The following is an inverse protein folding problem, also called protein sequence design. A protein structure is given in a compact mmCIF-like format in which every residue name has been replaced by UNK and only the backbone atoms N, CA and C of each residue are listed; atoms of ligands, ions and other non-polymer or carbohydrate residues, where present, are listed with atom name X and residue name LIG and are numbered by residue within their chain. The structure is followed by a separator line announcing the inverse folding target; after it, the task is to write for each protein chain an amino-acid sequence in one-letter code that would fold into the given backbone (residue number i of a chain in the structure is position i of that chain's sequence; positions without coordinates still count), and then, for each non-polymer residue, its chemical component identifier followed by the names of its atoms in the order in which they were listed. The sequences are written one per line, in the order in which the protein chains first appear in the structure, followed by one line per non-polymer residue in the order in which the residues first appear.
data_IF_177543532346
#
_entry.id   IF_177543532346
#
_cell.length_a   1.000
_cell.length_b   1.000
_cell.length_c   1.000
_cell.angle_alpha   90.00
_cell.angle_beta   90.00
_cell.angle_gamma   90.00
#
_symmetry.space_group_name_H-M   'P 1'
#
loop_
_entity.id
_entity.type
_entity.pdbx_description
1 polymer ?
#
# COMPACT_ATOMS: atom_id res chain seq x y z
N UNK A 1 16.54 7.32 1.59
CA UNK A 1 16.04 6.32 1.60
C UNK A 1 15.32 5.44 2.09
N UNK A 2 14.37 4.62 1.31
CA UNK A 2 14.11 3.14 2.57
C UNK A 2 14.34 2.19 1.56
N UNK A 3 14.58 1.34 2.81
CA UNK A 3 14.63 -0.38 2.07
C UNK A 3 13.23 -0.71 2.26
N UNK A 4 12.79 -1.42 1.48
CA UNK A 4 11.22 -2.28 1.30
C UNK A 4 11.33 -3.65 1.21
N UNK A 5 10.59 -4.45 1.62
CA UNK A 5 10.34 -6.00 1.64
C UNK A 5 8.96 -5.74 0.93
N UNK A 6 9.35 -6.36 -0.32
CA UNK A 6 8.03 -6.58 -1.40
C UNK A 6 7.37 -7.39 -0.62
N UNK A 7 5.70 -7.29 -0.82
CA UNK A 7 4.32 -8.04 -0.52
C UNK A 7 3.72 -8.53 -1.66
N UNK A 8 3.01 -9.45 -1.62
CA UNK A 8 1.92 -9.44 -2.68
C UNK A 8 0.93 -8.64 -1.96
N UNK A 9 -0.30 -8.53 -2.87
CA UNK A 9 -1.12 -7.55 -2.19
C UNK A 9 -2.59 -8.83 -2.52
N UNK A 10 -3.81 -8.41 -1.23
CA UNK A 10 -4.62 -8.94 -1.46
C UNK A 10 -5.92 -8.32 -2.20
N UNK A 11 -6.85 -8.93 -2.29
CA UNK A 11 -7.93 -8.13 -3.50
C UNK A 11 -8.73 -7.16 -3.12
N UNK A 12 -7.87 -6.44 -1.56
CA UNK A 12 -8.36 -4.96 -0.97
C UNK A 12 -7.56 -4.09 -1.49
N UNK A 13 -5.75 -4.69 -1.85
CA UNK A 13 -4.81 -3.69 -1.99
C UNK A 13 -4.00 -3.96 -1.14
N UNK A 14 -4.22 -4.51 0.05
CA UNK A 14 -2.92 -4.73 1.39
C UNK A 14 -1.79 -5.35 0.94
N UNK A 15 -1.27 -5.01 1.79
CA UNK A 15 0.07 -6.03 1.92
C UNK A 15 -0.21 -7.44 2.45
N UNK A 16 -0.25 -8.60 2.06
CA UNK A 16 -0.17 -10.03 2.57
C UNK A 16 0.21 -9.97 3.72
N UNK A 17 -0.02 -10.76 5.18
CA UNK A 17 0.58 -10.94 5.87
C UNK A 17 1.56 -12.32 5.73
N UNK A 18 2.34 -12.45 6.90
CA UNK A 18 3.23 -13.94 6.93
C UNK A 18 4.64 -13.58 6.05
N UNK A 19 5.43 -14.42 5.87
CA UNK A 19 6.66 -14.74 5.51
C UNK A 19 6.95 -14.50 3.91
N UNK A 20 6.10 -14.77 3.25
CA UNK A 20 6.25 -14.78 1.86
C UNK A 20 6.85 -13.50 1.14
N UNK A 21 7.99 -13.42 0.36
CA UNK A 21 8.24 -12.08 -0.46
C UNK A 21 8.78 -12.18 -1.87
N UNK A 22 8.64 -11.21 -2.73
CA UNK A 22 9.04 -10.83 -4.07
C UNK A 22 10.59 -9.88 -3.58
N UNK A 23 10.57 -10.00 -2.86
CA UNK A 23 12.17 -9.41 -2.80
C UNK A 23 12.22 -7.88 -2.48
N UNK A 24 13.34 -7.56 -1.98
CA UNK A 24 14.06 -5.91 -1.68
C UNK A 24 14.09 -4.97 -2.36
N UNK A 25 14.05 -3.79 -2.43
CA UNK A 25 13.87 -2.58 -3.28
C UNK A 25 14.04 -1.69 -2.62
N UNK A 26 14.73 -0.66 -3.28
CA UNK A 26 15.06 0.55 -2.40
C UNK A 26 14.06 1.72 -2.71
N UNK A 27 13.65 2.91 -1.96
CA UNK A 27 12.76 3.44 -2.24
C UNK A 27 13.87 4.94 -2.30
N UNK A 28 14.14 5.85 -3.52
CA UNK A 28 15.61 7.15 -3.20
C UNK A 28 14.49 8.18 -3.38
N UNK A 29 14.04 8.85 -2.12
CA UNK A 29 13.21 10.33 -2.05
C UNK A 29 14.24 11.24 -2.20
N UNK A 30 14.11 12.44 -3.06
CA UNK A 30 14.95 13.55 -3.11
C UNK A 30 14.89 14.41 -1.36
N UNK A 31 13.78 14.21 -1.02
CA UNK A 31 13.60 14.92 0.59
C UNK A 31 14.16 14.20 1.63
N UNK A 32 14.02 14.74 2.63
CA UNK A 32 14.43 14.33 3.80
C UNK A 32 12.85 13.01 4.03
N UNK A 33 13.15 11.73 4.52
CA UNK A 33 12.32 10.97 5.46
C UNK A 33 12.41 10.75 6.66
N UNK A 34 11.85 11.53 7.40
CA UNK A 34 11.70 11.47 9.07
C UNK A 34 11.27 9.81 9.63
N UNK A 35 13.28 9.32 10.29
CA UNK A 35 13.26 7.86 10.50
C UNK A 35 11.84 7.30 11.34
N UNK A 36 11.60 8.03 12.52
CA UNK A 36 10.89 8.01 13.28
C UNK A 36 9.28 7.54 12.66
N UNK A 37 8.92 7.72 11.70
CA UNK A 37 7.60 7.25 10.91
C UNK A 37 7.79 6.83 9.62
N UNK A 38 8.88 6.60 8.85
CA UNK A 38 9.14 5.13 7.78
C UNK A 38 10.29 4.55 8.38
N UNK A 39 9.38 3.99 9.96
CA UNK A 39 10.53 3.27 10.50
C UNK A 39 10.39 1.71 10.19
N UNK A 40 11.24 0.79 10.71
CA UNK A 40 11.12 -0.85 10.62
C UNK A 40 9.75 -1.67 10.95
N UNK A 41 8.97 -1.99 10.13
CA UNK A 41 8.00 -2.72 10.35
C UNK A 41 6.67 -1.68 9.86
N UNK A 42 6.40 0.08 9.51
CA UNK A 42 5.56 0.06 8.84
C UNK A 42 5.47 -0.22 7.32
N UNK A 43 4.10 -0.41 6.70
CA UNK A 43 3.76 -0.42 5.55
C UNK A 43 4.01 0.75 4.76
N UNK A 44 4.46 0.64 3.94
CA UNK A 44 4.55 1.87 2.58
C UNK A 44 4.32 1.47 1.26
N UNK A 45 3.43 2.33 0.43
CA UNK A 45 3.38 2.40 -1.10
C UNK A 45 3.79 3.68 -1.52
N UNK A 46 4.50 3.05 -2.72
CA UNK A 46 4.78 4.37 -3.52
C UNK A 46 4.84 3.96 -5.17
N UNK A 47 4.92 4.93 -5.71
CA UNK A 47 5.19 5.38 -7.15
C UNK A 47 6.28 5.95 -7.32
N UNK A 48 6.81 5.55 -8.41
CA UNK A 48 8.38 6.20 -9.05
C UNK A 48 8.86 5.68 -10.12
N UNK A 49 9.95 6.12 -10.29
CA UNK A 49 10.43 5.24 -11.78
C UNK A 49 12.17 4.51 -11.33
N UNK A 50 12.09 3.21 -11.82
CA UNK A 50 12.83 2.62 -12.08
C UNK A 50 14.40 3.35 -12.37
N UNK A 51 15.46 3.72 -11.47
CA UNK A 51 16.46 4.59 -11.67
C UNK A 51 17.62 3.69 -12.19
N UNK A 52 18.03 2.74 -11.56
CA UNK A 52 18.89 1.44 -11.88
C UNK A 52 19.24 0.78 -10.60
N UNK A 53 20.02 0.21 -10.19
CA UNK A 53 20.73 -0.57 -9.45
C UNK A 53 21.99 0.08 -8.17
N UNK A 54 21.53 -0.31 -7.16
CA UNK A 54 22.96 -0.30 -5.31
C UNK A 54 22.89 -1.09 -4.97
N UNK A 55 24.19 -1.61 -4.38
CA UNK A 55 25.02 -2.55 -3.92
C UNK A 55 24.69 -1.74 -2.27
N UNK A 56 24.24 -2.54 -2.05
CA UNK A 56 23.95 -2.98 -0.30
C UNK A 56 24.04 -4.13 0.80
N UNK A 57 23.59 -3.96 1.56
CA UNK A 57 23.95 -5.70 2.35
C UNK A 57 22.41 -5.72 2.69
N UNK A 58 22.12 -7.04 2.96
CA UNK A 58 21.07 -7.95 3.73
C UNK A 58 21.97 -8.75 4.91
N UNK A 59 21.59 -8.42 6.09
CA UNK A 59 22.47 -8.88 7.08
C UNK A 59 23.79 -8.58 6.58
N UNK A 60 24.80 -9.80 6.71
CA UNK A 60 26.36 -9.63 6.31
C UNK A 60 26.33 -10.01 4.34
N UNK A 61 25.41 -10.13 3.83
CA UNK A 61 25.64 -10.53 2.25
C UNK A 61 25.64 -9.14 1.82
N UNK A 62 26.66 -9.05 -0.01
CA UNK A 62 26.17 -8.18 -0.67
C UNK A 62 24.98 -8.47 -1.10
N UNK A 63 24.26 -7.30 -1.61
CA UNK A 63 22.67 -7.37 -1.75
C UNK A 63 22.66 -6.50 -3.07
N UNK A 64 22.16 -6.25 -4.33
CA UNK A 64 21.92 -5.78 -5.37
C UNK A 64 20.22 -5.43 -5.47
N UNK A 65 20.04 -4.01 -4.65
CA UNK A 65 18.97 -3.35 -4.56
C UNK A 65 18.36 -3.00 -6.23
N UNK A 66 17.03 -2.89 -6.85
CA UNK A 66 16.51 -2.05 -7.60
C UNK A 66 16.08 -0.59 -6.56
N UNK A 67 16.79 0.02 -7.47
CA UNK A 67 16.19 1.40 -6.95
C UNK A 67 15.13 2.59 -7.28
N UNK A 68 13.99 3.08 -7.20
CA UNK A 68 13.30 3.32 -7.61
C UNK A 68 13.15 4.53 -7.07
N UNK A 69 13.13 5.77 -7.62
CA UNK A 69 12.90 7.06 -7.73
C UNK A 69 11.45 8.18 -7.19
N UNK A 70 11.28 7.84 -6.02
CA UNK A 70 10.02 8.15 -5.89
C UNK A 70 9.50 9.56 -6.07
N UNK A 71 8.71 9.21 -6.85
CA UNK A 71 7.53 10.94 -7.38
C UNK A 71 6.09 10.88 -6.26
N UNK A 72 6.06 9.76 -5.97
CA UNK A 72 4.66 9.93 -4.25
C UNK A 72 5.36 8.32 -3.83
N UNK A 73 4.91 9.01 -2.40
CA UNK A 73 5.74 7.79 -1.04
C UNK A 73 4.54 7.72 -0.07
N UNK A 74 3.80 7.23 0.37
CA UNK A 74 2.59 7.52 1.38
C UNK A 74 2.83 6.28 2.42
N UNK A 75 2.60 6.35 3.60
CA UNK A 75 2.65 5.26 4.69
C UNK A 75 0.79 4.25 4.41
N UNK A 76 0.90 2.63 4.47
CA UNK A 76 -0.31 2.36 4.90
C UNK A 76 -0.54 2.86 6.15
N UNK A 77 -1.62 3.83 6.58
CA UNK A 77 -1.98 3.62 7.86
C UNK A 77 -2.06 1.92 8.39
N UNK A 78 -2.37 1.94 9.97
CA UNK A 78 -2.22 0.84 10.44
C UNK A 78 -4.18 1.01 10.32
N UNK A 79 -4.44 0.56 9.96
CA UNK A 79 -6.14 0.15 9.21
C UNK A 79 -6.14 -1.06 9.69
N UNK A 80 -6.63 -0.82 10.68
CA UNK A 80 -7.57 -2.27 11.80
C UNK A 80 -8.30 -2.64 10.97
N UNK A 81 -7.62 -3.67 10.07
CA UNK A 81 -8.54 -4.61 8.96
C UNK A 81 -9.78 -5.03 9.75
N UNK A 82 -10.86 -4.48 9.91
CA UNK A 82 -12.15 -4.47 10.59
C UNK A 82 -12.57 -5.78 9.30
N UNK A 83 -12.56 -7.19 10.12
CA UNK A 83 -12.82 -8.00 9.21
C UNK A 83 -14.79 -8.15 8.89
N UNK A 84 -15.05 -6.76 10.21
CA UNK A 84 -16.44 -6.84 9.80
C UNK A 84 -16.88 -5.57 8.75
N UNK A 85 -15.89 -4.90 8.17
CA UNK A 85 -16.57 -4.28 6.93
C UNK A 85 -16.98 -5.33 6.04
N UNK A 86 -18.08 -4.95 5.79
CA UNK A 86 -18.94 -6.11 4.73
C UNK A 86 -19.56 -4.59 4.47
N UNK A 87 -18.69 -4.24 2.68
CA UNK A 87 -19.26 -3.55 1.94
C UNK A 87 -20.70 -3.37 1.60
N UNK A 88 -21.21 -2.17 1.47
CA UNK A 88 -23.15 -2.01 1.56
C UNK A 88 -23.66 -2.98 0.71
N UNK A 89 -23.34 -3.67 -0.34
CA UNK A 89 -23.73 -4.30 -0.92
C UNK A 89 -24.36 -5.38 -0.78
N UNK A 90 -23.55 -6.28 0.46
CA UNK A 90 -23.30 -7.61 0.86
C UNK A 90 -23.96 -7.54 2.53
N UNK A 91 -24.43 -7.11 2.87
CA UNK A 91 -25.96 -6.89 4.15
C UNK A 91 -27.05 -7.57 3.73
N UNK A 92 -27.51 -8.76 4.11
CA UNK A 92 -28.47 -9.45 3.82
C UNK A 92 -29.47 -9.20 4.43
N UNK A 93 -28.95 -7.63 5.05
CA UNK A 93 -30.59 -6.42 5.31
C UNK A 93 -30.71 -5.28 4.43
N UNK A 94 -29.63 -5.69 3.41
CA UNK A 94 -30.06 -4.19 2.78
C UNK A 94 -30.75 -5.08 1.64
N UNK A 95 -32.41 -3.62 1.81
CA UNK A 95 -32.92 -4.28 0.89
C UNK A 95 -33.59 -2.94 -0.05
N UNK A 96 -32.42 -3.39 -1.17
CA UNK A 96 -32.74 -1.86 -2.39
C UNK A 96 -33.59 -1.54 -2.86
N UNK A 97 -34.54 -1.24 -2.29
CA UNK A 97 -35.82 -0.68 -2.26
C UNK A 97 -36.88 -0.31 -1.46
N UNK A 98 -36.86 1.13 -1.01
CA UNK A 98 -37.69 1.83 -0.20
C UNK A 98 -37.14 3.17 -0.39
N UNK A 99 -36.73 4.06 -1.41
CA UNK A 99 -36.63 5.48 -1.91
C UNK A 99 -36.63 5.41 -3.16
N UNK A 100 -38.15 5.36 -3.90
CA UNK A 100 -38.82 6.35 -4.61
C UNK A 100 -40.29 6.39 -4.76
N UNK A 101 -40.46 7.87 -4.86
CA UNK A 101 -40.32 8.08 -6.07
C UNK A 101 -40.24 10.10 -5.79
N UNK A 102 -39.68 11.17 -6.50
CA UNK A 102 -40.33 12.06 -7.12
C UNK A 102 -39.42 12.88 -8.43
N UNK A 103 -39.68 12.42 -9.42
CA UNK A 103 -38.84 13.12 -11.00
C UNK A 103 -39.97 14.40 -10.86
N UNK A 104 -40.14 15.23 -10.80
CA UNK A 104 -40.68 16.32 -11.45
C UNK A 104 -40.79 16.53 -13.04
N UNK A 105 -41.85 16.27 -13.61
CA UNK A 105 -41.31 16.34 -15.14
C UNK A 105 -41.47 17.86 -15.58
N UNK A 106 -39.90 18.19 -16.05
CA UNK A 106 -40.21 19.59 -16.70
C UNK A 106 -39.85 19.39 -17.91
N UNK A 107 -40.62 20.06 -18.99
CA UNK A 107 -41.13 20.47 -20.48
C UNK A 107 -40.44 19.06 -21.29
#
# INVERSE_FOLDING_TARGET
EVEVVQKKIDFSGYPEMGNQTGGRFMFFNKGFLEPEIYSKGRGVTGVGKIRGTQIGKVGERPFEFPVIEVEKLELLDDVERNPYFYPPYWDPRYRPHSYAPYWPYYQ
#
